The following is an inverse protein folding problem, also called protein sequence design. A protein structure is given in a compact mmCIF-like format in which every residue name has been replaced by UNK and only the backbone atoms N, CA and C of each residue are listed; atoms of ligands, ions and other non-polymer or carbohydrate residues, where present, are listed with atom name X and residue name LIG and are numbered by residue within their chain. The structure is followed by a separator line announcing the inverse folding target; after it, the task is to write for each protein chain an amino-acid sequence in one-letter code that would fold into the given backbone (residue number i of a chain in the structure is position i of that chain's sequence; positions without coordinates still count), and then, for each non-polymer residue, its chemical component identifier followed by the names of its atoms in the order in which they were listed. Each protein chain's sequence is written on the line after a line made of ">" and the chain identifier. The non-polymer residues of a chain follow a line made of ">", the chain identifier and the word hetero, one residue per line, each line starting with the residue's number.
data_IF_619457679044
#
_entry.id   IF_619457679044
#
_cell.length_a   1.000
_cell.length_b   1.000
_cell.length_c   1.000
_cell.angle_alpha   90.00
_cell.angle_beta   90.00
_cell.angle_gamma   90.00
#
_symmetry.space_group_name_H-M   'P 1'
#
loop_
_entity.id
_entity.type
_entity.pdbx_description
1 polymer ?
#
# COMPACT_ATOMS: atom_id res chain seq x y z
N UNK A 1 -2.62 -10.11 -15.92
CA UNK A 1 -1.57 -9.14 -16.42
C UNK A 1 -1.65 -7.94 -15.55
N UNK A 2 -0.81 -8.02 -14.85
CA UNK A 2 -1.07 -6.47 -13.84
C UNK A 2 -0.01 -5.39 -14.96
N UNK A 3 1.11 -5.54 -15.59
CA UNK A 3 1.61 -4.73 -16.50
C UNK A 3 1.53 -4.82 -18.16
N UNK A 4 0.79 -5.89 -18.21
CA UNK A 4 0.20 -5.69 -19.49
C UNK A 4 -0.54 -6.20 -20.14
N UNK A 5 -1.50 -4.99 -20.06
CA UNK A 5 -3.11 -5.16 -19.86
C UNK A 5 -3.59 -4.82 -21.58
N UNK A 6 -4.54 -5.64 -22.14
CA UNK A 6 -5.07 -5.69 -23.33
C UNK A 6 -3.90 -6.34 -24.34
N UNK A 7 -2.84 -6.73 -24.15
CA UNK A 7 -1.90 -7.09 -25.01
C UNK A 7 -1.92 -7.75 -26.44
N UNK A 8 -3.22 -8.12 -26.44
CA UNK A 8 -3.61 -8.56 -27.83
C UNK A 8 -4.47 -7.85 -28.72
N UNK A 9 -4.90 -6.38 -27.90
CA UNK A 9 -5.62 -5.79 -28.63
C UNK A 9 -4.25 -4.15 -28.92
N UNK A 10 -3.64 -4.02 -27.63
CA UNK A 10 -2.63 -3.26 -27.96
C UNK A 10 -0.75 -3.43 -27.96
N UNK A 11 -0.35 -3.34 -28.91
CA UNK A 11 1.18 -3.84 -28.82
C UNK A 11 1.69 -3.27 -27.43
N UNK A 12 2.29 -4.62 -26.40
CA UNK A 12 2.90 -4.32 -25.38
C UNK A 12 2.14 -4.27 -24.07
N UNK A 13 0.67 -3.93 -24.51
CA UNK A 13 -0.19 -3.72 -23.48
C UNK A 13 -0.66 -2.24 -22.76
N UNK A 14 -1.11 -1.79 -22.39
CA UNK A 14 -1.50 -0.84 -20.93
C UNK A 14 0.02 -0.96 -20.26
N UNK A 15 0.44 -0.08 -20.11
CA UNK A 15 1.35 -0.35 -18.97
C UNK A 15 1.67 1.18 -18.16
N UNK A 16 0.47 1.71 -18.05
CA UNK A 16 -0.30 2.57 -17.38
C UNK A 16 -0.36 2.07 -15.68
N UNK A 17 -0.48 3.09 -14.66
CA UNK A 17 -0.64 2.68 -13.11
C UNK A 17 -2.23 3.51 -13.11
N UNK A 18 -3.29 2.72 -13.50
CA UNK A 18 -4.47 3.45 -13.06
C UNK A 18 -5.26 2.68 -11.74
N UNK A 19 -4.58 1.96 -10.96
CA UNK A 19 -4.59 2.00 -9.28
C UNK A 19 -3.97 2.72 -8.78
N UNK A 20 -5.27 3.76 -8.19
CA UNK A 20 -4.90 4.87 -7.31
C UNK A 20 -4.06 4.64 -6.18
N UNK A 21 -4.54 3.31 -5.55
CA UNK A 21 -4.03 3.03 -4.05
C UNK A 21 -2.07 2.89 -4.70
N UNK A 22 -1.93 2.02 -5.40
CA UNK A 22 -0.64 1.76 -5.99
C UNK A 22 0.04 3.55 -5.91
N UNK A 23 -0.18 3.89 -6.64
CA UNK A 23 0.21 5.92 -6.59
C UNK A 23 0.37 6.09 -5.13
N UNK A 24 -0.84 6.44 -4.10
CA UNK A 24 -0.69 6.60 -3.17
C UNK A 24 0.25 6.51 -2.04
N UNK A 25 0.32 4.64 -2.29
CA UNK A 25 1.32 4.54 -1.28
C UNK A 25 2.48 4.35 -1.78
N UNK A 26 2.85 4.69 -3.04
CA UNK A 26 4.33 4.96 -3.47
C UNK A 26 4.73 6.81 -2.72
N UNK A 27 3.66 7.70 -2.77
CA UNK A 27 3.60 8.87 -2.43
C UNK A 27 3.53 9.02 -0.52
N UNK A 28 2.94 7.95 -0.33
CA UNK A 28 3.17 7.82 1.31
C UNK A 28 1.62 8.64 1.77
N UNK A 29 1.00 8.53 0.70
CA UNK A 29 -0.88 9.19 1.02
C UNK A 29 -1.95 8.18 1.31
N UNK A 30 -1.57 6.97 0.94
CA UNK A 30 -2.28 6.00 1.06
C UNK A 30 -3.21 5.99 2.22
N UNK A 31 -4.87 5.88 1.98
CA UNK A 31 -5.79 6.24 3.10
C UNK A 31 -6.93 5.53 2.65
N UNK A 32 -7.39 5.04 3.54
CA UNK A 32 -9.44 4.27 3.09
C UNK A 32 -9.93 5.53 3.60
N UNK A 33 -11.47 5.48 2.98
CA UNK A 33 -12.33 6.37 3.06
C UNK A 33 -13.03 6.32 4.71
N UNK A 34 -13.25 4.66 4.80
CA UNK A 34 -13.52 4.44 6.62
C UNK A 34 -12.08 4.22 7.57
N UNK A 35 -11.11 4.85 7.15
CA UNK A 35 -9.65 4.83 8.06
C UNK A 35 -10.09 4.63 9.32
N UNK A 36 -10.86 6.08 9.83
CA UNK A 36 -11.32 6.42 10.62
C UNK A 36 -12.14 5.86 11.59
N UNK A 37 -12.95 4.66 11.21
CA UNK A 37 -13.88 3.57 11.93
C UNK A 37 -12.50 2.35 12.05
N UNK A 38 -11.39 1.87 11.89
CA UNK A 38 -11.12 0.76 12.29
C UNK A 38 -10.92 1.23 13.59
N UNK A 39 -11.42 -0.16 13.97
CA UNK A 39 -11.27 -0.47 15.61
C UNK A 39 -10.03 -0.90 16.26
N UNK A 40 -9.18 -1.31 15.11
CA UNK A 40 -8.40 -2.24 15.50
C UNK A 40 -7.38 -2.02 14.55
N UNK A 41 -5.90 -1.19 14.99
CA UNK A 41 -5.04 -1.11 13.60
C UNK A 41 -3.61 -0.99 14.42
N UNK A 42 -3.60 -1.72 16.10
CA UNK A 42 -2.26 -2.59 16.29
C UNK A 42 -2.92 -3.67 17.67
N UNK A 43 -1.50 -3.86 18.06
CA UNK A 43 -1.66 -5.80 18.94
C UNK A 43 -2.81 -5.26 20.08
N UNK A 44 -3.07 -4.41 20.68
CA UNK A 44 -3.66 -4.33 22.12
C UNK A 44 -5.05 -4.65 21.93
N UNK A 45 -5.44 -5.10 21.38
CA UNK A 45 -6.99 -6.23 21.11
C UNK A 45 -6.30 -7.55 21.48
N UNK A 46 -4.72 -8.04 20.98
CA UNK A 46 -4.39 -9.02 22.05
C UNK A 46 -3.57 -9.02 22.92
N UNK A 47 -3.60 -7.93 23.86
CA UNK A 47 -2.47 -7.87 25.09
C UNK A 47 -1.60 -7.43 24.93
N UNK A 48 -1.67 -6.59 23.26
CA UNK A 48 0.20 -6.19 23.42
C UNK A 48 0.31 -5.00 23.85
N UNK A 49 1.51 -4.67 24.66
CA UNK A 49 1.63 -3.19 24.34
C UNK A 49 1.94 -2.15 23.38
N UNK A 50 1.46 -1.24 22.76
CA UNK A 50 2.05 -0.28 21.48
C UNK A 50 3.34 -0.29 21.43
N UNK A 51 3.63 -0.42 20.30
CA UNK A 51 4.88 -0.31 19.25
C UNK A 51 5.61 1.05 19.73
N UNK A 52 6.51 1.03 20.29
CA UNK A 52 7.80 1.99 20.56
C UNK A 52 8.61 2.68 19.75
N UNK A 53 8.80 1.75 18.67
CA UNK A 53 9.92 1.84 17.68
C UNK A 53 9.03 2.48 16.04
N UNK A 54 9.81 3.14 15.88
CA UNK A 54 9.42 3.96 14.28
C UNK A 54 9.81 3.22 13.93
N UNK A 55 8.98 3.21 12.35
CA UNK A 55 9.89 2.40 10.82
C UNK A 55 10.94 2.98 10.46
N UNK A 56 12.04 2.73 10.71
CA UNK A 56 13.37 2.68 9.86
C UNK A 56 13.54 2.93 8.29
N UNK A 57 13.37 3.37 7.17
CA UNK A 57 13.26 3.12 6.26
C UNK A 57 14.91 2.71 5.70
N UNK A 58 16.09 3.11 6.63
CA UNK A 58 17.51 2.88 6.39
C UNK A 58 17.93 1.35 6.68
N UNK A 59 17.09 0.83 7.36
CA UNK A 59 17.28 -0.77 7.87
C UNK A 59 16.72 -1.38 6.91
N UNK A 60 16.25 -1.12 5.62
CA UNK A 60 16.01 -2.21 4.64
C UNK A 60 16.94 -2.47 3.55
N UNK A 61 17.86 -1.42 3.19
CA UNK A 61 18.95 -1.07 2.36
C UNK A 61 19.81 -2.09 2.77
N UNK A 62 20.27 -3.28 2.52
CA UNK A 62 21.16 -3.89 1.96
C UNK A 62 21.72 -3.67 1.05
#
# INVERSE_FOLDING_TARGET
>A
QLWHRGYVAVRGGGMDCPYTYMRDMVDGTYRLPWEDEVVHVDGRSCGHSPPMRDHDPGNMKK
#
